data_IF_381020881313
#
_entry.id   IF_381020881313
#
_cell.length_a   1.000
_cell.length_b   1.000
_cell.length_c   1.000
_cell.angle_alpha   90.00
_cell.angle_beta   90.00
_cell.angle_gamma   90.00
#
_symmetry.space_group_name_H-M   'P 1'
#
loop_
_entity.id
_entity.type
_entity.pdbx_description
1 polymer ?
#
# COMPACT_ATOMS: atom_id res chain seq x y z
N UNK A 1 -27.59 -33.66 -29.74
CA UNK A 1 -26.42 -32.97 -30.15
C UNK A 1 -27.25 -31.31 -29.95
N UNK A 2 -28.30 -31.25 -29.43
CA UNK A 2 -28.54 -29.58 -28.97
C UNK A 2 -28.43 -29.50 -27.32
N UNK A 3 -28.20 -30.57 -26.79
CA UNK A 3 -28.14 -30.63 -25.68
C UNK A 3 -26.71 -30.32 -25.16
N UNK A 4 -25.61 -30.26 -26.00
CA UNK A 4 -24.26 -30.67 -25.95
C UNK A 4 -23.91 -29.03 -26.04
N UNK A 5 -24.50 -28.21 -27.01
CA UNK A 5 -24.87 -27.28 -27.29
C UNK A 5 -25.33 -26.03 -25.90
N UNK A 6 -26.06 -26.25 -25.20
CA UNK A 6 -26.78 -25.53 -24.22
C UNK A 6 -25.47 -25.56 -22.97
N UNK A 7 -25.09 -26.62 -22.81
CA UNK A 7 -23.77 -27.41 -22.01
C UNK A 7 -22.48 -26.14 -21.86
N UNK A 8 -22.16 -25.78 -23.57
CA UNK A 8 -21.46 -25.13 -24.09
C UNK A 8 -21.64 -23.83 -23.64
N UNK A 9 -22.76 -23.40 -23.94
CA UNK A 9 -23.35 -21.76 -23.59
C UNK A 9 -22.82 -21.52 -22.52
N UNK A 10 -23.57 -22.29 -20.99
CA UNK A 10 -23.51 -22.52 -20.04
C UNK A 10 -21.98 -22.19 -19.24
N UNK A 11 -21.34 -23.28 -19.72
CA UNK A 11 -19.47 -23.29 -19.42
C UNK A 11 -19.01 -21.97 -19.59
N UNK A 12 -19.51 -21.39 -20.92
CA UNK A 12 -18.76 -20.16 -21.25
C UNK A 12 -18.90 -19.04 -20.79
N UNK A 13 -20.23 -18.95 -20.05
CA UNK A 13 -20.73 -17.67 -19.04
C UNK A 13 -20.81 -18.12 -17.58
N UNK A 14 -19.94 -19.21 -17.20
CA UNK A 14 -19.92 -19.59 -16.04
C UNK A 14 -18.07 -19.37 -16.18
N UNK A 15 -17.25 -19.50 -16.90
CA UNK A 15 -16.20 -18.70 -17.12
C UNK A 15 -16.04 -17.68 -17.66
N UNK A 16 -16.91 -16.43 -17.85
CA UNK A 16 -16.35 -15.30 -17.89
C UNK A 16 -17.06 -14.80 -16.81
N UNK A 17 -18.37 -15.06 -15.38
CA UNK A 17 -18.35 -14.69 -14.18
C UNK A 17 -17.20 -15.17 -13.38
N UNK A 18 -16.60 -16.03 -13.74
CA UNK A 18 -15.26 -16.72 -12.90
C UNK A 18 -14.20 -15.94 -12.62
N UNK A 19 -13.62 -15.09 -14.08
CA UNK A 19 -13.17 -14.26 -14.95
C UNK A 19 -13.29 -12.65 -14.39
N UNK A 20 -14.66 -12.56 -14.48
CA UNK A 20 -14.84 -10.78 -13.41
C UNK A 20 -14.30 -10.86 -12.21
N UNK A 21 -14.82 -12.32 -11.54
CA UNK A 21 -14.73 -11.89 -10.31
C UNK A 21 -13.53 -12.33 -9.66
N UNK A 22 -12.19 -13.05 -10.24
CA UNK A 22 -11.22 -13.32 -10.28
C UNK A 22 -10.55 -11.68 -10.36
N UNK A 23 -11.01 -11.04 -11.35
CA UNK A 23 -10.04 -9.42 -11.76
C UNK A 23 -10.25 -8.54 -10.84
N UNK A 24 -11.90 -8.84 -10.33
CA UNK A 24 -11.90 -7.81 -8.59
C UNK A 24 -11.35 -8.08 -7.65
N UNK A 25 -10.94 -9.40 -7.25
CA UNK A 25 -10.28 -9.98 -6.39
C UNK A 25 -8.61 -9.76 -6.27
N UNK A 26 -8.15 -9.52 -7.99
CA UNK A 26 -6.60 -9.44 -8.15
C UNK A 26 -7.18 -7.59 -7.98
N UNK A 27 -7.55 -6.90 -8.31
CA UNK A 27 -7.57 -5.28 -8.06
C UNK A 27 -7.95 -4.74 -6.89
N UNK A 28 -8.36 -5.62 -5.96
CA UNK A 28 -8.33 -5.39 -4.75
C UNK A 28 -7.23 -5.78 -3.78
N UNK A 29 -6.21 -6.68 -4.66
CA UNK A 29 -4.83 -7.16 -3.67
C UNK A 29 -4.27 -5.53 -4.07
N UNK A 30 -3.74 -4.87 -2.76
CA UNK A 30 -3.07 -3.93 -2.79
C UNK A 30 -1.63 -4.26 -3.58
N UNK A 31 -1.79 -3.20 -5.01
CA UNK A 31 -0.66 -3.51 -5.85
C UNK A 31 0.10 -2.85 -4.99
N UNK A 32 1.64 -3.92 -4.98
CA UNK A 32 2.63 -3.12 -5.05
C UNK A 32 3.31 -2.76 -6.29
N UNK A 33 2.58 -1.41 -5.93
CA UNK A 33 3.15 -0.22 -6.85
C UNK A 33 4.16 0.15 -6.11
N UNK A 34 5.23 -0.46 -7.05
CA UNK A 34 6.20 0.89 -6.72
C UNK A 34 5.93 2.36 -6.45
N UNK A 35 5.32 2.41 -5.38
CA UNK A 35 4.69 3.58 -4.92
C UNK A 35 6.46 4.67 -4.74
N UNK A 36 6.31 5.69 -5.77
CA UNK A 36 7.54 6.36 -5.45
C UNK A 36 7.54 6.77 -3.57
N UNK A 37 8.86 6.26 -3.00
CA UNK A 37 8.80 6.54 -1.63
C UNK A 37 8.36 7.66 -1.08
N UNK A 38 7.52 8.38 -0.57
CA UNK A 38 6.87 9.49 -0.15
C UNK A 38 7.39 10.18 1.02
N UNK A 39 8.21 10.54 0.47
CA UNK A 39 9.19 11.60 1.58
C UNK A 39 7.74 12.84 2.51
N UNK A 40 7.65 12.59 3.56
CA UNK A 40 6.96 12.94 4.85
C UNK A 40 7.49 14.15 5.58
N UNK A 41 7.06 15.06 5.36
CA UNK A 41 7.38 16.33 6.72
C UNK A 41 6.83 15.61 7.97
N UNK A 42 7.51 16.33 9.03
CA UNK A 42 7.23 15.98 10.33
C UNK A 42 6.28 15.68 11.40
N UNK A 43 4.91 16.38 10.73
CA UNK A 43 3.66 16.75 10.97
C UNK A 43 2.73 15.28 10.23
N UNK A 44 3.03 15.21 8.68
CA UNK A 44 2.36 14.14 8.32
C UNK A 44 3.67 12.71 8.67
N UNK A 45 4.63 12.45 9.43
CA UNK A 45 5.23 11.33 9.65
C UNK A 45 4.22 11.45 11.02
N UNK A 46 4.11 11.94 12.33
CA UNK A 46 3.71 12.05 13.21
C UNK A 46 1.85 11.56 13.07
N UNK A 47 1.35 11.97 11.72
CA UNK A 47 0.01 11.47 11.72
C UNK A 47 0.41 10.16 11.01
N UNK A 48 1.54 9.87 10.30
CA UNK A 48 1.10 8.32 9.83
C UNK A 48 1.72 7.10 11.08
N UNK A 49 2.40 7.49 11.63
CA UNK A 49 3.07 6.50 12.89
C UNK A 49 1.77 6.81 13.71
N UNK A 50 0.59 7.54 14.03
CA UNK A 50 -0.30 7.82 14.59
C UNK A 50 0.53 8.43 16.35
N UNK A 51 1.18 9.29 16.16
CA UNK A 51 2.12 9.47 17.40
C UNK A 51 1.80 11.04 17.75
N UNK A 52 2.20 11.68 18.89
CA UNK A 52 2.38 13.01 19.12
C UNK A 52 3.47 13.38 18.87
N UNK A 53 4.01 15.02 18.14
CA UNK A 53 4.89 15.08 18.20
C UNK A 53 6.17 15.46 19.88
N UNK A 54 5.74 15.15 21.13
CA UNK A 54 6.59 14.97 22.03
C UNK A 54 7.19 13.39 21.79
N UNK A 55 6.34 12.07 21.48
CA UNK A 55 6.87 11.11 20.96
C UNK A 55 7.47 10.92 19.60
N UNK A 56 7.70 11.59 18.68
CA UNK A 56 8.33 11.65 17.56
C UNK A 56 9.55 11.79 17.83
N UNK A 57 10.04 13.48 18.87
CA UNK A 57 11.04 13.72 18.75
C UNK A 57 11.90 12.45 19.58
N UNK A 58 10.83 12.36 20.44
CA UNK A 58 12.10 10.94 21.08
C UNK A 58 12.08 9.16 20.43
N UNK A 59 11.75 9.11 19.90
CA UNK A 59 11.89 7.87 18.74
C UNK A 59 12.66 8.78 17.37
N UNK A 60 12.96 9.54 17.08
CA UNK A 60 13.23 10.16 15.60
C UNK A 60 14.66 9.74 15.35
N UNK A 61 15.41 9.45 16.05
CA UNK A 61 16.88 8.58 15.92
C UNK A 61 16.67 7.26 15.77
N UNK A 62 15.78 6.76 15.19
CA UNK A 62 15.62 4.83 14.98
C UNK A 62 15.44 4.84 13.57
N UNK A 63 15.06 5.94 12.42
CA UNK A 63 14.75 6.33 11.48
C UNK A 63 15.21 7.18 10.61
N UNK A 64 15.90 7.20 9.22
CA UNK A 64 16.48 8.30 8.73
C UNK A 64 16.12 9.60 8.57
N UNK A 65 16.80 10.66 8.96
CA UNK A 65 15.91 12.07 8.17
C UNK A 65 16.66 12.59 7.30
N UNK A 66 15.86 13.11 6.16
CA UNK A 66 16.45 13.48 4.47
C UNK A 66 16.44 15.10 4.88
N UNK A 67 17.68 15.50 4.11
CA UNK A 67 17.35 17.61 4.19
C UNK A 67 17.26 17.79 3.05
N UNK A 68 16.02 18.33 3.44
CA UNK A 68 15.68 19.07 1.84
C UNK A 68 16.12 20.43 1.16
N UNK A 69 16.25 21.38 2.24
CA UNK A 69 16.78 22.23 2.33
C UNK A 69 17.43 22.71 3.80
N UNK A 70 18.46 24.41 4.03
CA UNK A 70 18.53 24.19 5.25
C UNK A 70 17.19 24.44 6.68
N UNK A 71 17.54 23.87 7.44
CA UNK A 71 16.52 23.86 8.44
C UNK A 71 14.90 22.63 8.29
N UNK A 72 15.35 21.69 6.92
CA UNK A 72 14.18 21.14 6.59
C UNK A 72 14.30 19.64 6.38
N UNK A 73 13.89 19.16 7.11
CA UNK A 73 13.97 17.80 7.27
C UNK A 73 12.80 16.82 6.78
N UNK A 74 12.96 15.96 6.03
CA UNK A 74 11.73 15.06 5.52
C UNK A 74 11.87 13.51 6.05
N UNK A 75 10.88 12.51 6.13
CA UNK A 75 11.22 11.10 6.33
C UNK A 75 10.35 10.53 5.25
N UNK A 76 11.63 9.24 4.92
CA UNK A 76 11.15 8.25 3.91
C UNK A 76 10.00 7.45 4.63
N UNK A 77 8.74 7.28 3.90
CA UNK A 77 7.71 6.37 4.44
C UNK A 77 8.42 4.98 4.88
N UNK A 78 9.24 4.31 3.34
CA UNK A 78 9.75 3.09 3.83
C UNK A 78 10.57 2.76 5.34
N UNK A 79 11.24 4.22 5.45
CA UNK A 79 11.82 4.00 6.90
C UNK A 79 11.06 4.20 7.70
N UNK A 80 10.47 4.49 7.68
CA UNK A 80 9.14 4.77 9.08
C UNK A 80 7.86 3.14 8.91
N UNK A 81 7.97 2.33 7.87
CA UNK A 81 7.62 0.99 7.51
C UNK A 81 8.37 0.14 7.96
N UNK A 82 9.73 0.50 7.84
CA UNK A 82 10.60 -0.65 8.80
C UNK A 82 10.69 -0.46 10.09
N UNK A 83 10.67 0.89 10.29
CA UNK A 83 10.26 1.27 11.77
C UNK A 83 9.43 0.25 12.76
N UNK A 84 8.37 0.39 12.09
CA UNK A 84 6.87 -0.02 12.56
C UNK A 84 7.45 -1.86 12.14
N UNK A 85 7.34 -2.07 11.67
CA UNK A 85 8.27 -3.63 11.46
C UNK A 85 9.07 -4.02 12.51
N UNK A 86 10.25 -3.53 13.01
CA UNK A 86 11.05 -3.71 13.77
C UNK A 86 10.34 -3.31 15.42
N UNK A 87 9.33 -2.99 15.56
CA UNK A 87 8.54 -2.78 16.77
C UNK A 87 8.31 -4.08 17.41
#
# INVERSE_FOLDING_TARGET
MKEIHLLNIELSELKELIQISVREVQSSSPSKNKEKSKYLNQTEACKYLKITPPTFRKIRSRFNAYQVSEGRKVYSQRDLDEYLQSL
#
